data_IF_435664454653
#
_entry.id   IF_435664454653
#
_cell.length_a   1.000
_cell.length_b   1.000
_cell.length_c   1.000
_cell.angle_alpha   90.00
_cell.angle_beta   90.00
_cell.angle_gamma   90.00
#
_symmetry.space_group_name_H-M   'P 1'
#
loop_
_entity.id
_entity.type
_entity.pdbx_description
1 polymer ?
#
# COMPACT_ATOMS: atom_id res chain seq x y z
N UNK A 1 64.99 -10.99 -1.00
CA UNK A 1 64.01 -10.11 -1.06
C UNK A 1 62.47 -10.79 -1.92
N UNK A 2 61.32 -11.13 -1.10
CA UNK A 2 59.69 -11.42 -1.64
C UNK A 2 59.33 -11.40 -0.43
N UNK A 3 58.59 -10.22 -0.84
CA UNK A 3 57.49 -9.30 -0.41
C UNK A 3 56.02 -9.64 -1.25
N UNK A 4 55.15 -10.22 -0.16
CA UNK A 4 53.79 -10.79 -0.49
C UNK A 4 52.72 -9.44 -0.81
N UNK A 5 52.54 -9.61 -2.13
CA UNK A 5 51.66 -7.58 -2.43
C UNK A 5 50.29 -7.87 -1.49
N UNK A 6 49.48 -6.96 -0.40
CA UNK A 6 48.31 -6.90 -0.41
C UNK A 6 47.02 -7.56 -1.36
N UNK A 7 46.62 -8.55 -0.63
CA UNK A 7 45.33 -8.54 -1.26
C UNK A 7 44.06 -7.13 -0.85
N UNK A 8 43.79 -7.23 -2.70
CA UNK A 8 42.61 -6.45 -3.01
C UNK A 8 41.52 -6.69 -2.62
N UNK A 9 41.18 -5.95 -1.73
CA UNK A 9 39.47 -6.00 -0.94
C UNK A 9 38.38 -6.10 -1.98
N UNK A 10 38.03 -6.93 -2.24
CA UNK A 10 37.03 -6.68 -3.03
C UNK A 10 35.58 -6.08 -2.44
N UNK A 11 35.41 -5.22 -1.71
CA UNK A 11 34.22 -4.73 -2.02
C UNK A 11 33.78 -5.25 -2.83
N UNK A 12 32.42 -6.46 -2.08
CA UNK A 12 31.12 -7.02 -2.81
C UNK A 12 30.10 -5.73 -2.85
N UNK A 13 29.01 -5.75 -3.75
CA UNK A 13 28.36 -4.75 -3.48
C UNK A 13 26.73 -5.73 -3.10
N UNK A 14 27.14 -5.72 -1.25
CA UNK A 14 26.08 -6.36 -0.34
C UNK A 14 25.02 -5.05 0.10
N UNK A 15 25.47 -4.04 0.00
CA UNK A 15 24.47 -2.96 1.00
C UNK A 15 23.60 -2.22 -0.58
N UNK A 16 23.04 -2.30 -1.65
CA UNK A 16 21.93 -1.91 -2.07
C UNK A 16 20.70 -2.91 -1.99
N UNK A 17 21.08 -3.99 -1.74
CA UNK A 17 19.75 -5.63 -1.72
C UNK A 17 19.22 -4.85 -0.06
N UNK A 18 19.45 -4.19 0.93
CA UNK A 18 18.98 -4.29 2.07
C UNK A 18 18.04 -2.50 1.86
N UNK A 19 18.41 -1.80 1.22
CA UNK A 19 17.84 -0.48 1.24
C UNK A 19 16.13 -0.49 0.27
N UNK A 20 15.96 -1.97 0.11
CA UNK A 20 14.80 -1.57 -1.16
C UNK A 20 13.56 -2.82 -0.19
N UNK A 21 14.07 -3.30 0.84
CA UNK A 21 13.19 -3.39 1.88
C UNK A 21 12.42 -3.12 2.48
N UNK A 22 13.13 -1.97 3.53
CA UNK A 22 12.38 -1.01 4.52
C UNK A 22 11.47 -0.38 3.56
N UNK A 23 11.90 0.23 2.34
CA UNK A 23 10.73 1.22 1.34
C UNK A 23 9.61 0.47 1.25
N UNK A 24 10.01 -0.66 1.13
CA UNK A 24 8.57 -1.15 0.71
C UNK A 24 7.65 -1.81 1.84
N UNK A 25 8.10 -1.56 2.85
CA UNK A 25 7.54 -1.89 4.15
C UNK A 25 7.08 -0.34 4.76
N UNK A 26 7.49 0.67 4.61
CA UNK A 26 7.06 2.22 4.57
C UNK A 26 6.04 1.84 3.87
N UNK A 27 5.59 1.64 2.87
CA UNK A 27 4.96 2.08 1.29
C UNK A 27 3.85 1.37 2.42
N UNK A 28 3.58 -0.13 2.64
CA UNK A 28 2.39 -1.11 3.17
C UNK A 28 1.67 0.04 4.13
N UNK A 29 2.85 0.35 5.21
CA UNK A 29 2.92 1.06 6.57
C UNK A 29 1.90 2.48 6.15
N UNK A 30 2.24 2.73 5.43
CA UNK A 30 1.37 4.22 4.67
C UNK A 30 0.07 3.86 4.23
N UNK A 31 0.07 3.25 3.12
CA UNK A 31 -1.34 2.32 2.41
C UNK A 31 -2.08 1.47 3.72
N UNK A 32 -2.03 1.33 4.54
CA UNK A 32 -2.45 0.82 5.62
C UNK A 32 -2.93 1.84 6.53
N UNK A 33 -2.32 3.28 6.73
CA UNK A 33 -2.55 4.49 7.45
C UNK A 33 -4.04 5.35 6.45
N UNK A 34 -3.13 5.68 5.66
CA UNK A 34 -3.75 6.70 4.87
C UNK A 34 -5.16 6.25 4.10
N UNK A 35 -5.57 4.86 4.31
CA UNK A 35 -6.77 4.21 3.47
C UNK A 35 -6.32 4.27 2.26
N UNK A 36 -5.30 4.15 1.19
CA UNK A 36 -4.98 3.31 0.11
C UNK A 36 -5.68 2.15 -0.33
N UNK A 37 -5.67 1.48 0.66
CA UNK A 37 -6.53 0.21 0.08
C UNK A 37 -7.65 0.08 0.69
N UNK A 38 -8.51 0.91 0.65
CA UNK A 38 -10.28 1.06 1.21
C UNK A 38 -11.02 0.25 -0.07
N UNK A 39 -10.72 0.89 -1.45
CA UNK A 39 -11.50 -0.46 -2.34
C UNK A 39 -11.63 -1.72 -2.32
N UNK A 40 -9.62 -1.79 -1.95
CA UNK A 40 -9.25 -3.31 -1.83
C UNK A 40 -10.02 -3.97 -0.52
N UNK A 41 -10.61 -3.45 0.69
CA UNK A 41 -10.82 -3.77 1.90
C UNK A 41 -12.51 -3.85 1.76
N UNK A 42 -12.96 -2.53 0.76
CA UNK A 42 -14.77 -3.51 -0.01
C UNK A 42 -15.09 -4.10 -0.31
N UNK A 43 -13.86 -4.37 -1.47
CA UNK A 43 -14.15 -5.76 -2.39
C UNK A 43 -13.64 -6.89 -1.43
N UNK A 44 -12.82 -7.07 -0.66
CA UNK A 44 -12.77 -7.93 0.18
C UNK A 44 -13.79 -8.41 1.29
N UNK A 45 -14.65 -7.21 1.51
CA UNK A 45 -15.76 -7.25 2.10
C UNK A 45 -17.24 -7.88 1.70
N UNK A 46 -17.10 -7.30 0.42
CA UNK A 46 -18.42 -7.48 -0.80
C UNK A 46 -17.80 -9.15 -1.30
N UNK A 47 -17.19 -9.37 -0.97
CA UNK A 47 -16.82 -11.20 -1.43
C UNK A 47 -16.80 -11.82 -0.61
N UNK A 48 -17.12 -11.55 0.89
CA UNK A 48 -17.43 -11.92 2.34
C UNK A 48 -18.57 -12.30 2.34
N UNK A 49 -19.33 -10.97 2.30
CA UNK A 49 -21.02 -10.79 3.20
C UNK A 49 -21.80 -10.99 1.56
N UNK A 50 -21.27 -10.79 0.47
CA UNK A 50 -22.36 -10.84 -0.65
C UNK A 50 -21.41 -11.27 -1.77
N UNK A 51 -21.47 -12.44 -2.20
CA UNK A 51 -21.29 -13.24 -3.10
C UNK A 51 -21.37 -13.37 -4.03
N UNK A 52 -22.75 -12.61 -4.23
CA UNK A 52 -23.35 -12.52 -5.28
C UNK A 52 -23.86 -11.64 -6.06
N UNK A 53 -23.17 -10.49 -5.18
CA UNK A 53 -23.15 -9.01 -6.26
C UNK A 53 -22.33 -8.69 -7.03
N UNK A 54 -22.50 -8.35 -7.76
CA UNK A 54 -21.31 -7.77 -8.56
C UNK A 54 -20.15 -6.58 -8.01
N UNK A 55 -18.90 -6.82 -8.08
CA UNK A 55 -17.90 -5.65 -7.64
C UNK A 55 -18.03 -4.76 -8.53
N UNK A 56 -18.41 -3.55 -8.01
CA UNK A 56 -18.64 -2.24 -8.87
C UNK A 56 -16.94 -2.09 -9.05
N UNK A 57 -16.55 -0.62 -9.88
CA UNK A 57 -15.08 -0.31 -10.20
C UNK A 57 -15.01 0.27 -9.82
N UNK A 58 -13.45 0.65 -9.24
CA UNK A 58 -13.07 1.83 -8.22
C UNK A 58 -13.60 2.94 -8.23
N UNK A 59 -13.73 3.76 -9.27
CA UNK A 59 -13.71 4.94 -10.05
C UNK A 59 -15.47 5.11 -9.81
N UNK A 60 -16.33 3.74 -9.70
CA UNK A 60 -18.13 3.78 -9.04
C UNK A 60 -17.88 3.85 -7.65
N UNK A 61 -17.18 3.33 -7.10
CA UNK A 61 -17.25 2.81 -5.93
C UNK A 61 -16.95 4.64 -5.02
N UNK A 62 -15.65 5.04 -5.92
CA UNK A 62 -14.99 6.90 -5.05
C UNK A 62 -16.24 7.31 -5.31
N UNK A 63 -17.17 7.38 -6.53
CA UNK A 63 -17.87 8.38 -6.81
C UNK A 63 -19.61 8.18 -5.60
N UNK A 64 -20.00 6.73 -5.82
CA UNK A 64 -20.63 6.61 -4.51
C UNK A 64 -20.64 7.03 -3.11
N UNK A 65 -19.72 6.43 -2.73
CA UNK A 65 -18.94 7.08 -1.49
C UNK A 65 -19.20 8.81 -1.44
N UNK A 66 -18.73 9.58 -2.63
CA UNK A 66 -19.06 10.96 -2.25
C UNK A 66 -20.36 11.54 -2.17
N UNK A 67 -21.02 10.58 -3.61
CA UNK A 67 -22.50 11.07 -3.39
C UNK A 67 -23.14 10.69 -2.13
N UNK A 68 -22.72 9.98 -1.56
CA UNK A 68 -23.36 9.37 -0.46
C UNK A 68 -23.08 10.31 1.01
N UNK A 69 -21.65 10.97 0.69
CA UNK A 69 -21.43 12.28 1.98
C UNK A 69 -22.04 13.17 1.51
N UNK A 70 -22.24 13.80 0.43
CA UNK A 70 -22.89 14.95 -0.29
C UNK A 70 -24.28 14.69 0.27
N UNK A 71 -24.84 13.46 -0.21
CA UNK A 71 -26.28 13.29 0.28
C UNK A 71 -26.76 13.39 1.89
N UNK A 72 -26.10 12.42 2.33
CA UNK A 72 -25.93 13.16 4.12
C UNK A 72 -24.68 13.41 4.61
N UNK A 73 -24.78 14.67 4.49
CA UNK A 73 -23.40 15.65 5.21
C UNK A 73 -23.86 15.69 6.99
N UNK A 74 -23.30 14.58 7.13
CA UNK A 74 -23.46 14.36 8.94
C UNK A 74 -22.95 15.42 9.39
N UNK A 75 -22.69 16.71 9.42
CA UNK A 75 -22.11 17.40 10.45
C UNK A 75 -23.99 18.29 10.56
N UNK A 76 -25.23 17.52 10.87
CA UNK A 76 -25.92 17.82 12.29
C UNK A 76 -25.25 18.30 13.63
N UNK A 77 -24.05 19.24 13.26
CA UNK A 77 -24.18 19.77 15.06
C UNK A 77 -25.54 20.47 15.36
N UNK A 78 -26.40 19.91 15.52
CA UNK A 78 -27.33 21.15 16.45
C UNK A 78 -27.28 20.42 18.10
#
# INVERSE_FOLDING_TARGET
MNVPAPRDARSGPGVLRRAGAGARGLLRWFDAIVGGQDYQRYVAHLRRMHPDRPIPTERQYWRERHDAADRNPSNRCC
#
